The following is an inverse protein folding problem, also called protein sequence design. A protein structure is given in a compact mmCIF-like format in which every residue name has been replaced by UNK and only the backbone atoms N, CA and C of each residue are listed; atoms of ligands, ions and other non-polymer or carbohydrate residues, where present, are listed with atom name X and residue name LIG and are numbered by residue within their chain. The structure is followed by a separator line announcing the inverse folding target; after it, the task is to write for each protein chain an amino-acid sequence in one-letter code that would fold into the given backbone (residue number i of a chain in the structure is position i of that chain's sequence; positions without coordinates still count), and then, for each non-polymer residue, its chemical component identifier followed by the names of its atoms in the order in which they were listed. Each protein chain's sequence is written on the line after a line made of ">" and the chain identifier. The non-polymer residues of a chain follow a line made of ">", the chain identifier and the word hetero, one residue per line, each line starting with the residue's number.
data_IF_644521726019
#
_entry.id   IF_644521726019
#
_cell.length_a   1.000
_cell.length_b   1.000
_cell.length_c   1.000
_cell.angle_alpha   90.00
_cell.angle_beta   90.00
_cell.angle_gamma   90.00
#
_symmetry.space_group_name_H-M   'P 1'
#
loop_
_entity.id
_entity.type
_entity.pdbx_description
1 polymer ?
#
# COMPACT_ATOMS: atom_id res chain seq x y z
N UNK A 1 -23.23 20.92 9.58
CA UNK A 1 -23.79 19.52 8.80
C UNK A 1 -23.28 19.63 7.39
N UNK A 2 -22.33 19.25 7.12
CA UNK A 2 -22.21 19.66 5.58
C UNK A 2 -22.20 18.18 5.36
N UNK A 3 -22.53 18.51 3.95
CA UNK A 3 -22.93 17.26 2.73
C UNK A 3 -22.11 16.69 2.90
N UNK A 4 -21.95 15.75 2.87
CA UNK A 4 -20.47 14.37 2.47
C UNK A 4 -20.87 14.05 1.41
N UNK A 5 -21.73 13.96 0.37
CA UNK A 5 -22.15 13.79 -0.89
C UNK A 5 -20.46 13.58 -2.03
N UNK A 6 -19.77 14.11 -1.24
CA UNK A 6 -18.28 13.70 -2.47
C UNK A 6 -18.07 12.30 -1.70
N UNK A 7 -17.97 11.61 -3.52
CA UNK A 7 -17.21 10.69 -3.47
C UNK A 7 -15.80 10.25 -2.89
N UNK A 8 -15.34 9.54 -1.78
CA UNK A 8 -14.22 9.57 -1.75
C UNK A 8 -13.31 9.31 -2.59
N UNK A 9 -11.78 9.88 -3.20
CA UNK A 9 -11.01 10.03 -4.54
C UNK A 9 -10.48 8.70 -3.69
N UNK A 10 -10.43 7.68 -4.07
CA UNK A 10 -9.64 6.25 -3.47
C UNK A 10 -8.09 6.57 -4.36
N UNK A 11 -8.23 7.10 -5.77
CA UNK A 11 -6.85 7.36 -6.05
C UNK A 11 -5.84 7.77 -5.76
N UNK A 12 -6.50 8.85 -5.00
CA UNK A 12 -5.60 10.10 -4.03
C UNK A 12 -4.50 9.41 -3.11
N UNK A 13 -5.81 8.76 -2.34
CA UNK A 13 -5.23 8.28 -1.28
C UNK A 13 -4.17 7.41 -1.21
N UNK A 14 -4.55 6.18 -2.52
CA UNK A 14 -3.26 5.29 -3.11
C UNK A 14 -1.97 5.80 -3.34
N UNK A 15 -1.91 7.03 -3.72
CA UNK A 15 -0.41 7.66 -3.95
C UNK A 15 0.46 7.67 -2.67
N UNK A 16 -0.27 7.31 -1.86
CA UNK A 16 0.39 7.06 -0.08
C UNK A 16 1.49 6.10 -0.32
N UNK A 17 0.76 4.92 -0.82
CA UNK A 17 1.65 3.60 -0.68
C UNK A 17 2.94 3.61 -2.03
N UNK A 18 3.53 4.34 -3.33
CA UNK A 18 4.40 4.20 -3.99
C UNK A 18 5.33 5.43 -3.21
N UNK A 19 4.63 6.79 -2.60
CA UNK A 19 5.70 7.54 -1.92
C UNK A 19 6.07 7.04 -0.80
N UNK A 20 5.55 5.71 0.36
CA UNK A 20 6.44 5.42 1.27
C UNK A 20 7.06 4.33 0.77
N UNK A 21 6.38 3.17 -0.48
CA UNK A 21 7.55 2.12 -0.86
C UNK A 21 8.37 2.53 -1.38
N UNK A 22 9.03 3.75 -1.70
CA UNK A 22 9.78 4.50 -2.38
C UNK A 22 11.30 4.87 -1.34
N UNK A 23 10.16 5.61 -0.12
CA UNK A 23 11.09 6.38 0.67
C UNK A 23 11.82 5.72 1.73
N UNK A 24 10.81 4.50 2.17
CA UNK A 24 11.20 3.40 3.15
C UNK A 24 12.47 2.33 2.08
N UNK A 25 11.82 2.30 1.30
CA UNK A 25 13.46 1.37 0.22
C UNK A 25 14.50 2.11 -0.31
N UNK A 26 14.41 3.37 0.09
CA UNK A 26 15.81 4.17 -0.06
C UNK A 26 16.44 4.23 1.13
N UNK A 27 15.55 4.03 2.58
CA UNK A 27 15.91 3.93 3.83
C UNK A 27 16.59 2.59 4.36
N UNK A 28 16.19 1.82 3.68
CA UNK A 28 16.92 0.86 3.85
C UNK A 28 17.88 0.18 3.13
N UNK A 29 17.87 0.66 1.38
CA UNK A 29 19.43 0.40 1.10
C UNK A 29 20.29 1.36 2.06
N UNK A 30 20.27 2.17 2.53
CA UNK A 30 21.32 3.40 2.97
C UNK A 30 21.62 2.76 4.45
N UNK A 31 20.70 2.03 5.12
CA UNK A 31 21.00 1.87 6.27
C UNK A 31 21.74 0.70 6.58
N UNK A 32 21.13 -0.68 6.07
CA UNK A 32 21.18 -2.25 5.60
C UNK A 32 21.45 -2.72 4.51
N UNK A 33 21.98 -2.30 3.09
CA UNK A 33 22.03 -2.72 1.91
C UNK A 33 22.10 -4.41 1.64
N UNK A 34 22.61 -4.68 2.63
CA UNK A 34 23.04 -6.54 2.47
C UNK A 34 21.24 -6.89 3.27
N UNK A 35 20.09 -5.91 4.08
CA UNK A 35 19.09 -6.71 4.06
C UNK A 35 17.87 -6.66 3.10
N UNK A 36 17.44 -6.94 2.61
CA UNK A 36 15.94 -7.49 2.32
C UNK A 36 14.79 -7.33 3.53
N UNK A 37 14.10 -6.29 3.65
CA UNK A 37 13.02 -6.39 5.06
C UNK A 37 12.15 -7.58 4.27
N UNK A 38 11.74 -8.34 3.28
CA UNK A 38 11.00 -9.10 2.34
C UNK A 38 9.40 -9.05 2.64
N UNK A 39 8.64 -9.74 3.33
CA UNK A 39 7.39 -9.82 3.85
C UNK A 39 6.75 -8.58 4.68
N UNK A 40 8.23 -8.49 5.82
CA UNK A 40 7.49 -7.70 6.50
C UNK A 40 7.85 -6.22 6.58
N UNK A 41 8.81 -6.29 5.55
CA UNK A 41 8.64 -4.59 5.04
C UNK A 41 7.78 -4.34 4.28
N UNK A 42 7.05 -5.38 3.64
CA UNK A 42 5.46 -4.66 2.85
C UNK A 42 4.33 -4.64 3.83
N UNK A 43 4.40 -5.19 4.99
CA UNK A 43 3.41 -5.23 5.73
C UNK A 43 3.56 -3.90 6.66
N UNK A 44 4.79 -3.62 6.74
CA UNK A 44 5.10 -1.90 7.71
C UNK A 44 4.65 -1.06 6.56
N UNK A 45 5.06 -1.24 5.00
CA UNK A 45 4.28 -0.06 4.16
C UNK A 45 2.68 -0.20 3.95
N UNK A 46 2.02 -1.15 3.97
CA UNK A 46 0.80 -1.54 4.02
C UNK A 46 0.20 -0.66 5.30
N UNK A 47 0.59 -0.92 6.76
CA UNK A 47 0.22 -0.36 7.89
C UNK A 47 0.22 1.06 7.97
N UNK A 48 1.55 1.42 7.65
CA UNK A 48 1.64 2.65 7.15
C UNK A 48 1.06 3.68 6.06
N UNK A 49 0.53 2.84 5.43
CA UNK A 49 -0.23 3.48 4.26
C UNK A 49 -1.37 3.65 4.73
N UNK A 50 -1.73 2.29 4.79
CA UNK A 50 -3.68 2.05 5.17
C UNK A 50 -3.98 3.32 6.24
N UNK A 51 -3.33 3.43 7.41
CA UNK A 51 -3.21 4.13 8.82
C UNK A 51 -4.23 5.30 8.10
N UNK A 52 -2.92 6.38 7.40
CA UNK A 52 -3.75 7.72 7.27
C UNK A 52 -4.79 7.71 6.28
N UNK A 53 -4.71 6.60 5.53
CA UNK A 53 -5.96 6.91 4.62
C UNK A 53 -7.28 6.26 5.02
N UNK A 54 -7.49 5.57 5.97
CA UNK A 54 -8.15 5.03 7.45
C UNK A 54 -8.50 6.11 8.42
N UNK A 55 -7.48 7.23 8.90
CA UNK A 55 -8.02 8.40 9.29
C UNK A 55 -8.58 9.10 8.77
N UNK A 56 -8.15 9.56 7.43
CA UNK A 56 -8.25 10.66 6.91
C UNK A 56 -9.99 10.43 5.98
N UNK A 57 -10.35 9.05 5.53
CA UNK A 57 -11.33 8.93 4.82
C UNK A 57 -12.23 8.60 6.33
N UNK A 58 -12.11 8.52 7.26
CA UNK A 58 -13.11 8.53 8.79
C UNK A 58 -12.69 9.51 9.40
N UNK A 59 -12.48 10.77 9.22
CA UNK A 59 -12.51 11.78 9.62
C UNK A 59 -13.66 12.70 8.55
N UNK A 60 -13.40 12.71 7.45
CA UNK A 60 -14.01 13.05 6.49
C UNK A 60 -15.78 12.78 5.99
N UNK A 61 -15.73 11.46 6.40
CA UNK A 61 -17.29 10.65 5.88
C UNK A 61 -17.66 10.09 6.94
N UNK A 62 -17.12 10.00 8.25
CA UNK A 62 -17.64 9.45 9.71
C UNK A 62 -18.46 8.54 9.60
N UNK A 63 -17.89 7.18 8.73
CA UNK A 63 -17.90 6.23 8.61
C UNK A 63 -17.56 4.86 8.07
N UNK A 64 -17.82 3.66 8.08
CA UNK A 64 -16.72 2.72 7.95
C UNK A 64 -17.04 2.60 6.04
N UNK A 65 -15.73 1.96 5.61
CA UNK A 65 -16.08 2.07 4.09
C UNK A 65 -16.53 0.53 3.56
N UNK A 66 -17.12 0.90 2.61
CA UNK A 66 -17.88 -0.10 1.80
C UNK A 66 -17.64 -0.94 1.16
N UNK A 67 -17.86 -2.19 0.96
CA UNK A 67 -17.20 -3.15 0.33
C UNK A 67 -16.52 -2.86 -0.98
N UNK A 68 -17.09 -2.05 -1.90
CA UNK A 68 -16.63 -1.50 -3.29
C UNK A 68 -16.07 -0.45 -3.02
N UNK A 69 -15.73 0.12 -2.04
CA UNK A 69 -14.13 1.18 -2.06
C UNK A 69 -13.26 0.62 -1.51
N UNK A 70 -13.51 -0.88 -0.48
CA UNK A 70 -12.43 -1.33 -0.20
C UNK A 70 -11.61 -2.36 -1.66
N UNK A 71 -12.55 -2.92 -2.08
CA UNK A 71 -12.00 -3.34 -3.48
C UNK A 71 -11.70 -2.42 -4.46
N UNK A 72 -12.08 -0.98 -4.29
CA UNK A 72 -11.37 -0.36 -5.56
C UNK A 72 -9.90 0.04 -4.43
N UNK A 73 -10.09 0.61 -3.60
CA UNK A 73 -8.42 0.58 -3.11
C UNK A 73 -7.88 -0.73 -2.90
N UNK A 74 -7.70 -2.00 -2.52
CA UNK A 74 -7.35 -2.61 -2.98
C UNK A 74 -6.51 -2.91 -4.54
N UNK A 75 -7.42 -3.20 -5.41
CA UNK A 75 -7.21 -2.72 -6.61
C UNK A 75 -5.75 -1.63 -6.70
N UNK A 76 -6.20 -0.17 -6.78
CA UNK A 76 -5.02 0.70 -6.23
C UNK A 76 -3.63 0.77 -6.12
N UNK A 77 -4.02 0.09 -4.80
CA UNK A 77 -3.11 -0.27 -3.90
C UNK A 77 -1.84 -1.53 -4.89
N UNK A 78 -2.43 -2.35 -5.36
CA UNK A 78 -2.13 -3.85 -5.85
C UNK A 78 -1.71 -2.89 -7.43
N UNK A 79 -1.91 -1.97 -7.69
CA UNK A 79 -1.81 -1.34 -9.30
C UNK A 79 -0.66 -0.64 -8.95
N UNK A 80 -0.24 0.28 -7.53
CA UNK A 80 0.87 0.98 -7.31
C UNK A 80 2.07 0.19 -6.83
N UNK A 81 1.77 -1.46 -6.01
CA UNK A 81 2.99 -2.36 -5.82
C UNK A 81 3.31 -2.52 -7.42
N UNK A 82 2.67 -3.34 -8.29
CA UNK A 82 3.62 -3.91 -9.28
C UNK A 82 4.12 -2.78 -9.79
N UNK A 83 3.58 -1.71 -9.80
CA UNK A 83 3.94 -0.31 -10.73
C UNK A 83 5.83 0.21 -9.97
N UNK A 84 5.70 -0.20 -8.91
CA UNK A 84 6.77 -0.18 -7.78
C UNK A 84 7.71 -0.80 -8.32
N UNK A 85 7.20 -2.33 -8.41
CA UNK A 85 8.49 -3.58 -8.61
C UNK A 85 8.65 -3.69 -9.87
N UNK A 86 8.15 -3.25 -10.86
CA UNK A 86 8.35 -3.33 -12.24
C UNK A 86 9.26 -1.89 -12.22
N UNK A 87 9.43 -1.11 -11.69
CA UNK A 87 10.05 0.69 -12.05
C UNK A 87 11.52 0.22 -10.52
N UNK A 88 11.44 -1.15 -9.82
CA UNK A 88 12.54 -1.67 -9.06
C UNK A 88 13.51 -2.29 -10.36
N UNK A 89 12.99 -3.05 -10.62
CA UNK A 89 13.41 -4.25 -11.51
C UNK A 89 14.25 -3.30 -12.90
N UNK A 90 13.37 -2.47 -13.55
CA UNK A 90 14.11 -1.48 -14.47
C UNK A 90 15.13 -0.97 -13.94
N UNK A 91 15.25 -0.17 -12.63
CA UNK A 91 16.51 0.24 -12.44
C UNK A 91 17.86 -0.63 -12.19
N UNK A 92 17.28 -1.76 -11.73
CA UNK A 92 18.10 -2.71 -11.13
C UNK A 92 19.09 -2.93 -12.65
N UNK A 93 18.45 -3.41 -13.52
CA UNK A 93 18.49 -3.91 -14.95
C UNK A 93 19.14 -3.03 -15.74
N UNK A 94 18.68 -1.53 -15.67
CA UNK A 94 19.66 -0.47 -16.17
C UNK A 94 21.05 -0.01 -15.92
N UNK A 95 21.34 -0.60 -14.25
CA UNK A 95 23.03 -0.37 -13.87
C UNK A 95 23.67 -1.40 -14.04
N UNK A 96 22.97 -2.89 -14.52
CA UNK A 96 23.76 -4.02 -14.70
C UNK A 96 24.33 -4.14 -16.34
N UNK A 97 25.43 -4.14 -16.27
CA UNK A 97 26.03 -3.94 -18.04
C UNK A 97 26.00 -5.23 -18.80
N UNK A 98 25.71 -6.21 -18.29
CA UNK A 98 25.26 -7.33 -18.55
C UNK A 98 23.94 -7.78 -18.68
N UNK A 99 22.64 -7.37 -18.92
CA UNK A 99 21.76 -7.77 -18.26
C UNK A 99 21.35 -9.71 -18.93
N UNK A 100 21.87 -10.58 -18.02
CA UNK A 100 21.36 -11.93 -18.53
C UNK A 100 19.78 -12.89 -17.95
N UNK A 101 19.19 -11.97 -18.54
CA UNK A 101 17.55 -12.35 -18.21
C UNK A 101 17.15 -13.94 -18.12
N UNK A 102 17.71 -14.03 -17.22
CA UNK A 102 16.97 -15.86 -16.75
C UNK A 102 15.39 -15.93 -16.67
N UNK A 103 15.10 -16.96 -17.45
CA UNK A 103 13.51 -17.21 -17.05
C UNK A 103 13.01 -17.37 -15.58
N UNK A 104 14.27 -17.37 -14.33
CA UNK A 104 13.92 -17.19 -13.19
C UNK A 104 13.20 -15.88 -12.69
N UNK A 105 13.81 -14.50 -13.58
CA UNK A 105 13.25 -13.35 -12.83
C UNK A 105 11.65 -13.22 -13.04
N UNK A 106 11.12 -13.65 -14.08
CA UNK A 106 9.79 -13.83 -14.34
C UNK A 106 9.07 -14.62 -13.58
N UNK A 107 9.98 -16.04 -12.86
CA UNK A 107 8.82 -16.65 -11.91
C UNK A 107 8.68 -15.44 -10.49
N UNK A 108 9.96 -15.47 -10.18
CA UNK A 108 10.34 -14.56 -9.28
C UNK A 108 9.16 -13.16 -9.01
N UNK A 109 9.11 -12.29 -10.34
CA UNK A 109 8.04 -11.39 -10.10
C UNK A 109 6.88 -12.13 -10.13
N UNK A 110 6.02 -13.24 -10.67
CA UNK A 110 4.72 -13.46 -10.54
C UNK A 110 4.49 -13.91 -9.28
N UNK A 111 5.25 -14.65 -8.64
CA UNK A 111 5.10 -14.94 -7.30
C UNK A 111 5.00 -13.83 -6.20
N UNK A 112 5.78 -12.50 -6.46
CA UNK A 112 5.70 -11.47 -5.73
C UNK A 112 5.01 -11.04 -5.80
N UNK A 113 4.34 -10.74 -7.45
CA UNK A 113 2.69 -9.99 -7.35
C UNK A 113 1.65 -10.64 -6.67
N UNK A 114 1.90 -11.76 -6.79
CA UNK A 114 0.68 -12.86 -5.57
C UNK A 114 0.54 -12.45 -4.70
N UNK A 115 1.65 -12.75 -3.85
CA UNK A 115 1.96 -11.94 -2.62
C UNK A 115 1.30 -11.29 -1.89
N UNK A 116 1.91 -9.86 -2.90
CA UNK A 116 1.34 -8.33 -2.53
C UNK A 116 -0.09 -8.56 -2.67
N UNK A 117 -0.52 -8.79 -3.42
CA UNK A 117 -1.85 -8.85 -3.70
C UNK A 117 -2.83 -9.52 -2.45
N UNK A 118 -1.95 -10.26 -2.61
CA UNK A 118 -2.74 -11.32 -1.17
C UNK A 118 -2.63 -10.22 0.34
N UNK A 119 -1.34 -10.30 0.71
CA UNK A 119 -1.20 -9.20 1.86
C UNK A 119 -1.84 -7.29 1.79
N UNK A 120 -2.26 -7.11 0.49
CA UNK A 120 -2.98 -6.15 0.50
C UNK A 120 -4.03 -6.12 0.74
N UNK A 121 -5.14 -7.41 0.17
CA UNK A 121 -6.05 -7.82 0.48
C UNK A 121 -6.20 -7.91 1.69
N UNK A 122 -5.70 -9.23 2.72
CA UNK A 122 -5.62 -9.25 4.00
C UNK A 122 -5.59 -8.06 4.99
N UNK A 123 -4.58 -6.93 4.51
CA UNK A 123 -4.35 -5.29 4.98
C UNK A 123 -5.68 -5.00 5.44
N UNK A 124 -6.13 -4.94 3.77
CA UNK A 124 -7.02 -3.60 3.36
C UNK A 124 -8.19 -4.07 4.32
N UNK A 125 -8.70 -5.49 4.27
CA UNK A 125 -9.61 -6.40 5.18
C UNK A 125 -9.51 -6.33 6.50
N UNK A 126 -8.32 -6.14 7.22
CA UNK A 126 -8.31 -6.11 8.65
C UNK A 126 -7.89 -5.10 9.04
N UNK A 127 -6.57 -3.82 8.73
CA UNK A 127 -6.30 -2.51 9.45
C UNK A 127 -7.68 -1.41 8.86
N UNK A 128 -8.33 -1.74 7.55
CA UNK A 128 -9.63 -0.92 7.67
C UNK A 128 -10.59 -1.23 8.20
N UNK A 129 -10.69 -2.45 9.19
CA UNK A 129 -11.50 -2.71 9.96
C UNK A 129 -11.50 -2.10 11.42
N UNK A 130 -9.82 -2.24 11.71
CA UNK A 130 -9.85 -2.20 12.88
C UNK A 130 -9.32 -0.54 13.42
N UNK A 131 -8.60 0.18 12.18
CA UNK A 131 -8.42 1.36 12.33
C UNK A 131 -10.01 2.38 12.14
N UNK A 132 -10.63 2.06 11.53
CA UNK A 132 -11.74 2.97 11.23
C UNK A 132 -12.79 2.73 12.73
N UNK A 133 -12.69 1.55 13.32
CA UNK A 133 -13.42 1.28 14.90
C UNK A 133 -13.09 2.51 15.42
N UNK A 134 -11.39 2.34 15.60
CA UNK A 134 -10.79 3.23 16.71
C UNK A 134 -10.72 4.66 16.21
N UNK A 135 -10.59 5.19 15.23
CA UNK A 135 -11.00 6.73 14.54
C UNK A 135 -12.48 7.04 14.97
N UNK A 136 -13.84 6.17 14.89
CA UNK A 136 -14.82 6.30 14.78
C UNK A 136 -15.55 6.68 16.28
N UNK A 137 -14.99 5.23 17.20
CA UNK A 137 -15.11 5.64 18.55
C UNK A 137 -14.53 6.94 18.97
N UNK A 138 -13.11 7.12 18.37
CA UNK A 138 -12.56 8.58 19.16
C UNK A 138 -13.44 9.86 18.96
N UNK A 139 -14.12 9.79 17.50
CA UNK A 139 -14.56 10.94 16.85
C UNK A 139 -16.18 11.04 17.93
N UNK A 140 -16.68 9.64 18.49
CA UNK A 140 -17.95 9.75 18.69
C UNK A 140 -17.76 10.72 20.80
N UNK A 141 -16.99 10.13 21.12
CA UNK A 141 -16.38 10.28 22.52
C UNK A 141 -15.87 11.92 22.69
N UNK A 142 -15.72 12.45 21.79
CA UNK A 142 -14.94 13.65 21.09
C UNK A 142 -16.13 14.77 20.60
N UNK A 143 -17.66 14.74 21.02
CA UNK A 143 -18.44 15.10 20.35
C UNK A 143 -19.47 15.46 21.91
#
# INVERSE_FOLDING_TARGET
>A
MENSTKTPNLFLYSLILPILWISIGFLIDTIAPEKSLGVFGLVLIIYATLTPICWHFTKNHHRHFKKQEKIKLIVFLTFWAVLCELLAIWYELSLESNPDISSSIYYIIGVTILLDTLFITIGVQVVAKRTNNYFLEKIDKNR
#
